data_IF_867182021433
#
_entry.id   IF_867182021433
#
_cell.length_a   1.000
_cell.length_b   1.000
_cell.length_c   1.000
_cell.angle_alpha   90.00
_cell.angle_beta   90.00
_cell.angle_gamma   90.00
#
_symmetry.space_group_name_H-M   'P 1'
#
loop_
_entity.id
_entity.type
_entity.pdbx_description
1 polymer ?
#
# COMPACT_ATOMS: atom_id res chain seq x y z
N UNK A 1 -38.13 -36.95 47.17
CA UNK A 1 -37.56 -37.39 45.88
C UNK A 1 -36.77 -36.48 45.35
N UNK A 2 -35.69 -36.78 45.80
CA UNK A 2 -35.16 -37.45 44.42
C UNK A 2 -34.77 -36.86 43.10
N UNK A 3 -33.40 -36.62 42.25
CA UNK A 3 -31.72 -37.28 42.56
C UNK A 3 -31.28 -36.11 41.52
N UNK A 4 -29.88 -35.76 42.04
CA UNK A 4 -28.68 -35.71 41.68
C UNK A 4 -28.00 -34.89 40.11
N UNK A 5 -27.42 -33.96 40.48
CA UNK A 5 -25.89 -34.08 39.84
C UNK A 5 -25.19 -33.57 38.81
N UNK A 6 -24.29 -33.38 37.96
CA UNK A 6 -23.35 -32.72 38.23
C UNK A 6 -22.58 -31.62 37.85
N UNK A 7 -22.18 -30.27 38.01
CA UNK A 7 -20.93 -29.96 37.77
C UNK A 7 -20.06 -29.82 36.66
N UNK A 8 -19.40 -28.60 36.19
CA UNK A 8 -17.57 -28.01 34.93
C UNK A 8 -17.49 -27.09 34.25
N UNK A 9 -17.00 -25.94 34.94
CA UNK A 9 -16.24 -24.83 34.23
C UNK A 9 -15.22 -25.35 34.10
N UNK A 10 -14.89 -24.44 32.94
CA UNK A 10 -13.62 -23.89 31.89
C UNK A 10 -12.37 -24.28 31.77
N UNK A 11 -11.03 -23.71 31.60
CA UNK A 11 -10.80 -22.83 30.31
C UNK A 11 -9.38 -23.21 29.32
N UNK A 12 -9.58 -22.53 28.27
CA UNK A 12 -8.20 -22.33 26.94
C UNK A 12 -6.83 -22.62 27.50
N UNK A 13 -6.39 -23.51 26.44
CA UNK A 13 -4.82 -23.15 26.06
C UNK A 13 -4.63 -23.38 24.75
N UNK A 14 -3.03 -22.75 24.16
CA UNK A 14 -2.73 -23.15 22.80
C UNK A 14 -1.65 -24.01 22.55
N UNK A 15 -0.99 -24.55 21.46
CA UNK A 15 0.12 -25.51 21.35
C UNK A 15 1.17 -24.72 20.46
N UNK A 16 2.71 -24.85 21.25
CA UNK A 16 3.90 -24.54 20.67
C UNK A 16 4.31 -25.78 20.05
N UNK A 17 5.27 -25.42 19.05
CA UNK A 17 6.45 -26.35 18.46
C UNK A 17 7.20 -27.53 18.98
N UNK A 18 7.51 -28.17 17.99
CA UNK A 18 8.62 -28.86 18.05
C UNK A 18 8.66 -30.15 17.07
N UNK A 19 9.72 -29.97 16.44
CA UNK A 19 10.84 -31.12 15.89
C UNK A 19 10.92 -32.74 16.27
N UNK A 20 10.75 -33.65 15.47
CA UNK A 20 11.97 -34.96 15.35
C UNK A 20 12.23 -36.17 14.44
N UNK A 21 13.59 -36.21 14.30
CA UNK A 21 14.11 -36.31 12.92
C UNK A 21 14.29 -37.82 12.85
N UNK A 22 14.70 -38.40 11.69
CA UNK A 22 15.69 -39.56 11.46
C UNK A 22 15.05 -41.27 11.72
N UNK A 23 15.30 -42.10 11.21
CA UNK A 23 15.59 -43.38 10.97
C UNK A 23 16.07 -43.91 9.13
N UNK A 24 17.77 -45.03 9.74
CA UNK A 24 18.28 -45.07 8.79
C UNK A 24 18.31 -46.64 7.92
N UNK A 25 19.05 -47.10 7.12
CA UNK A 25 19.70 -48.19 6.85
C UNK A 25 18.51 -49.44 5.66
N UNK A 26 18.52 -50.23 4.91
CA UNK A 26 20.08 -50.33 3.81
C UNK A 26 19.98 -51.73 2.88
N UNK A 27 21.19 -51.88 2.55
CA UNK A 27 20.89 -53.24 1.57
C UNK A 27 20.60 -53.17 0.13
N UNK A 28 20.97 -54.19 -0.73
CA UNK A 28 22.25 -54.46 -1.11
C UNK A 28 21.75 -55.50 -2.85
N UNK A 29 23.06 -55.48 -3.84
CA UNK A 29 23.51 -56.37 -4.46
C UNK A 29 24.63 -56.07 -5.81
N UNK A 30 25.15 -57.42 -5.73
CA UNK A 30 26.42 -57.61 -6.64
C UNK A 30 26.39 -58.22 -7.49
N UNK A 31 27.72 -58.32 -8.12
CA UNK A 31 27.93 -59.14 -9.25
C UNK A 31 28.17 -58.55 -10.76
N UNK A 32 28.34 -59.04 -11.83
CA UNK A 32 29.98 -59.41 -12.36
C UNK A 32 30.68 -59.37 -13.51
N UNK A 33 31.92 -58.94 -13.23
CA UNK A 33 32.50 -59.58 -14.89
C UNK A 33 32.55 -58.51 -16.06
N UNK A 34 34.35 -58.66 -17.00
CA UNK A 34 34.70 -57.99 -17.43
C UNK A 34 34.77 -58.06 -19.28
N UNK A 35 34.93 -56.88 -19.95
CA UNK A 35 36.17 -57.14 -20.69
C UNK A 35 35.63 -56.68 -22.25
N UNK A 36 36.84 -55.57 -22.82
CA UNK A 36 37.21 -55.36 -24.35
C UNK A 36 35.95 -54.59 -24.95
N UNK A 37 36.61 -53.52 -25.81
CA UNK A 37 36.90 -53.00 -27.33
C UNK A 37 35.94 -52.90 -27.99
N UNK A 38 35.96 -51.43 -28.49
CA UNK A 38 36.39 -50.87 -30.52
C UNK A 38 35.91 -49.51 -30.02
N UNK A 39 36.40 -49.02 -31.04
CA UNK A 39 36.50 -47.50 -31.14
C UNK A 39 35.37 -47.39 -32.47
N UNK A 40 34.73 -46.38 -32.23
CA UNK A 40 33.95 -45.64 -33.42
C UNK A 40 33.21 -44.20 -32.94
N UNK A 41 33.22 -43.48 -33.94
CA UNK A 41 33.25 -42.17 -33.51
C UNK A 41 31.45 -41.42 -33.50
N UNK A 42 30.92 -40.84 -32.68
CA UNK A 42 29.85 -40.06 -32.46
C UNK A 42 29.95 -38.59 -32.20
N UNK A 43 29.10 -37.37 -32.79
CA UNK A 43 29.09 -36.08 -32.45
C UNK A 43 29.07 -35.53 -31.37
N UNK A 44 30.23 -34.42 -31.34
CA UNK A 44 29.41 -33.28 -29.98
C UNK A 44 28.16 -32.84 -30.24
N UNK A 45 27.34 -33.07 -28.83
CA UNK A 45 26.28 -32.12 -28.96
C UNK A 45 26.88 -30.39 -28.92
N UNK A 46 26.25 -29.55 -29.67
CA UNK A 46 25.93 -28.54 -30.06
C UNK A 46 25.29 -27.85 -28.88
N UNK A 47 25.56 -27.61 -27.70
CA UNK A 47 24.36 -26.67 -26.76
C UNK A 47 24.56 -25.51 -27.34
N UNK A 48 23.45 -25.15 -28.10
CA UNK A 48 22.85 -23.84 -28.88
C UNK A 48 21.64 -24.21 -27.64
N UNK A 49 21.80 -23.71 -26.35
CA UNK A 49 20.73 -23.20 -25.49
C UNK A 49 20.53 -21.73 -25.95
N UNK A 50 19.48 -21.17 -26.53
CA UNK A 50 18.73 -20.02 -26.66
C UNK A 50 18.06 -19.84 -25.04
N UNK A 51 19.75 -18.90 -24.18
CA UNK A 51 18.81 -18.26 -23.37
C UNK A 51 17.50 -17.20 -23.54
N UNK A 52 16.71 -17.92 -23.68
CA UNK A 52 15.17 -16.84 -23.50
C UNK A 52 15.43 -15.69 -22.69
N UNK A 53 16.30 -14.44 -22.79
CA UNK A 53 16.12 -13.80 -21.57
C UNK A 53 14.41 -12.91 -21.32
N UNK A 54 14.04 -13.78 -20.06
CA UNK A 54 12.76 -13.30 -19.49
C UNK A 54 12.70 -11.77 -18.99
N UNK A 55 11.85 -10.98 -19.69
CA UNK A 55 12.12 -9.57 -19.88
C UNK A 55 12.20 -8.92 -18.91
N UNK A 56 13.38 -8.20 -18.39
CA UNK A 56 13.30 -7.70 -16.79
C UNK A 56 11.94 -6.76 -16.84
N UNK A 57 11.05 -6.98 -15.85
CA UNK A 57 10.05 -5.84 -15.99
C UNK A 57 10.40 -4.77 -15.21
N UNK A 58 10.54 -3.71 -15.99
CA UNK A 58 11.22 -2.34 -16.18
C UNK A 58 10.34 -2.31 -14.83
N UNK A 59 11.32 -1.57 -13.61
CA UNK A 59 10.51 -0.94 -12.58
C UNK A 59 9.99 0.12 -12.76
N UNK A 60 8.86 0.98 -12.94
CA UNK A 60 8.39 2.10 -13.29
C UNK A 60 9.22 3.23 -12.73
N UNK A 61 9.79 4.09 -13.06
CA UNK A 61 11.01 4.86 -12.16
C UNK A 61 9.65 5.95 -11.82
N UNK A 62 10.15 6.32 -10.14
CA UNK A 62 9.60 7.00 -9.50
C UNK A 62 8.30 8.22 -9.73
N UNK A 63 9.56 8.72 -10.66
CA UNK A 63 8.99 10.48 -11.50
C UNK A 63 7.69 9.62 -12.44
N UNK A 64 7.57 8.71 -13.29
CA UNK A 64 6.95 8.30 -13.76
C UNK A 64 5.33 7.99 -13.13
N UNK A 65 5.47 7.57 -12.14
CA UNK A 65 4.16 7.41 -11.02
C UNK A 65 3.85 8.84 -10.74
N UNK A 66 4.15 9.60 -9.94
CA UNK A 66 4.01 11.25 -9.79
C UNK A 66 3.27 12.07 -11.20
N UNK A 67 4.08 11.62 -12.21
CA UNK A 67 3.43 12.54 -13.55
C UNK A 67 1.87 11.72 -13.79
N UNK A 68 1.86 10.25 -13.72
CA UNK A 68 0.76 10.04 -13.70
C UNK A 68 -0.76 9.81 -12.66
N UNK A 69 -0.57 10.19 -11.36
CA UNK A 69 -0.98 10.49 -10.75
C UNK A 69 -1.18 11.74 -11.08
N UNK A 70 -0.44 13.41 -11.35
CA UNK A 70 -0.81 14.74 -11.52
C UNK A 70 -1.77 14.38 -12.60
N UNK A 71 -1.83 13.61 -13.65
CA UNK A 71 -2.78 13.51 -14.60
C UNK A 71 -4.10 13.04 -13.93
N UNK A 72 -3.95 11.86 -13.27
CA UNK A 72 -5.51 11.24 -13.24
C UNK A 72 -6.26 11.96 -12.17
N UNK A 73 -5.54 12.81 -11.35
CA UNK A 73 -5.89 13.93 -10.30
C UNK A 73 -6.66 15.34 -10.74
N UNK A 74 -5.75 15.52 -12.09
CA UNK A 74 -6.30 16.19 -12.80
C UNK A 74 -7.63 16.38 -13.92
N UNK A 75 -7.16 14.99 -14.46
CA UNK A 75 -9.09 14.40 -15.00
C UNK A 75 -10.04 14.16 -14.55
N UNK A 76 -10.03 14.08 -12.86
CA UNK A 76 -10.74 13.84 -12.16
C UNK A 76 -11.35 14.75 -11.42
N UNK A 77 -12.59 14.75 -10.53
CA UNK A 77 -13.34 15.37 -10.02
C UNK A 77 -13.58 15.01 -8.83
N UNK A 78 -13.46 13.83 -8.30
CA UNK A 78 -14.17 12.95 -7.12
C UNK A 78 -13.37 14.02 -6.03
N UNK A 79 -14.20 13.62 -5.03
CA UNK A 79 -13.52 14.21 -3.22
C UNK A 79 -12.29 13.10 -3.42
N UNK A 80 -11.57 14.04 -3.03
CA UNK A 80 -10.17 13.55 -2.30
C UNK A 80 -10.20 13.14 -1.01
N UNK A 81 -10.74 14.26 0.12
CA UNK A 81 -10.83 13.31 1.50
C UNK A 81 -12.15 12.37 1.48
N UNK A 82 -11.35 11.78 2.80
CA UNK A 82 -12.92 10.63 3.59
C UNK A 82 -14.01 11.16 4.29
N UNK A 83 -14.81 11.43 3.62
CA UNK A 83 -16.18 11.70 4.16
C UNK A 83 -16.88 11.66 5.72
N UNK A 84 -16.45 10.62 6.42
CA UNK A 84 -16.57 10.01 7.62
C UNK A 84 -15.39 11.18 8.62
N UNK A 85 -14.33 10.98 8.76
CA UNK A 85 -13.20 12.05 9.66
C UNK A 85 -13.77 13.13 9.04
N UNK A 86 -13.39 13.71 7.56
CA UNK A 86 -14.73 15.40 7.40
C UNK A 86 -15.82 15.44 8.60
N UNK A 87 -17.01 15.04 7.78
CA UNK A 87 -18.07 15.05 9.04
C UNK A 87 -17.69 15.09 10.87
N UNK A 88 -16.77 14.29 11.37
CA UNK A 88 -16.49 14.50 12.80
C UNK A 88 -15.67 15.31 13.04
N UNK A 89 -14.94 16.41 12.03
CA UNK A 89 -14.15 17.76 12.11
C UNK A 89 -15.02 18.48 12.04
N UNK A 90 -15.76 18.70 11.42
CA UNK A 90 -17.18 19.68 10.54
C UNK A 90 -18.01 19.35 11.90
N UNK A 91 -18.55 18.67 12.20
CA UNK A 91 -19.08 18.68 13.93
C UNK A 91 -18.53 18.78 14.76
N UNK A 92 -17.39 18.90 15.42
CA UNK A 92 -16.58 19.31 16.15
C UNK A 92 -16.72 20.82 16.32
N UNK A 93 -16.23 21.18 14.84
CA UNK A 93 -15.81 22.62 14.93
C UNK A 93 -17.66 23.67 14.74
N UNK A 94 -18.98 22.91 14.08
CA UNK A 94 -19.95 23.21 14.45
C UNK A 94 -20.53 23.38 15.98
N UNK A 95 -20.42 22.72 16.90
CA UNK A 95 -20.68 22.50 18.08
C UNK A 95 -19.61 23.65 18.69
N UNK A 96 -18.10 24.05 18.40
CA UNK A 96 -17.76 25.02 19.08
C UNK A 96 -18.25 26.09 18.59
N UNK A 97 -18.71 26.42 17.70
CA UNK A 97 -19.39 27.64 16.91
C UNK A 97 -20.62 27.86 17.44
N UNK A 98 -21.52 27.24 17.34
CA UNK A 98 -22.93 27.26 17.50
C UNK A 98 -23.19 26.81 18.77
N UNK A 99 -22.37 26.86 19.98
CA UNK A 99 -23.13 26.31 21.55
C UNK A 99 -23.34 25.41 21.80
N UNK A 100 -23.14 24.31 20.75
CA UNK A 100 -24.08 22.80 20.79
C UNK A 100 -25.23 22.83 20.35
N UNK A 101 -25.97 24.06 19.68
CA UNK A 101 -26.98 23.92 18.90
C UNK A 101 -27.04 23.19 17.39
N UNK A 102 -26.02 22.99 16.81
CA UNK A 102 -25.82 22.51 15.80
C UNK A 102 -25.36 21.48 15.74
N UNK A 103 -26.34 20.43 15.96
CA UNK A 103 -26.23 18.68 15.72
C UNK A 103 -26.76 17.93 14.57
N UNK A 104 -27.22 18.34 13.76
CA UNK A 104 -27.90 17.77 12.10
C UNK A 104 -27.23 18.39 11.41
N UNK A 105 -26.53 17.99 10.45
CA UNK A 105 -25.77 18.28 9.30
C UNK A 105 -26.26 17.66 8.00
N UNK A 106 -27.24 18.34 6.85
CA UNK A 106 -28.03 17.55 5.80
C UNK A 106 -26.59 16.90 4.82
N UNK A 107 -26.74 15.56 4.28
CA UNK A 107 -26.06 14.92 3.52
C UNK A 107 -25.30 16.04 2.59
N UNK A 108 -26.37 16.59 2.03
CA UNK A 108 -25.86 17.67 0.69
C UNK A 108 -25.34 18.81 1.04
N UNK A 109 -25.32 19.49 2.23
CA UNK A 109 -24.76 20.70 3.16
C UNK A 109 -23.30 20.18 3.35
N UNK A 110 -23.07 18.85 3.80
CA UNK A 110 -21.72 18.38 4.31
C UNK A 110 -20.73 17.97 2.89
N UNK A 111 -21.44 17.65 1.81
CA UNK A 111 -20.80 17.80 0.21
C UNK A 111 -20.57 19.28 -0.37
N UNK A 112 -20.82 20.28 -0.11
CA UNK A 112 -21.17 21.14 -0.71
C UNK A 112 -19.87 22.17 0.56
N UNK A 113 -19.71 22.26 1.85
CA UNK A 113 -18.85 22.47 2.84
C UNK A 113 -17.60 21.55 1.98
N UNK A 114 -17.36 20.15 1.88
CA UNK A 114 -16.33 19.77 1.20
C UNK A 114 -15.81 20.13 -0.37
N UNK A 115 -16.76 20.48 -1.06
CA UNK A 115 -15.98 20.42 -2.21
C UNK A 115 -15.82 22.30 -1.78
N UNK A 116 -16.01 23.06 -1.38
CA UNK A 116 -15.68 24.89 -0.74
C UNK A 116 -14.27 24.48 -0.61
N UNK A 117 -14.01 23.21 0.53
CA UNK A 117 -12.65 23.22 1.25
C UNK A 117 -11.55 22.99 0.31
N UNK A 118 -12.20 21.55 0.01
CA UNK A 118 -11.24 20.94 -1.31
C UNK A 118 -10.65 22.15 -2.57
N UNK A 119 -11.50 22.56 -2.62
CA UNK A 119 -11.35 23.84 -4.22
C UNK A 119 -10.44 24.62 -3.32
N UNK A 120 -10.54 25.09 -2.04
CA UNK A 120 -9.97 26.28 -1.62
C UNK A 120 -7.96 25.57 -1.65
N UNK A 121 -8.38 24.44 -0.65
CA UNK A 121 -6.99 23.83 -0.64
C UNK A 121 -6.31 23.64 -1.56
N UNK A 122 -7.11 23.25 -2.86
CA UNK A 122 -5.74 23.07 -4.44
C UNK A 122 -5.94 24.59 -5.06
N UNK A 123 -6.25 25.37 -4.72
CA UNK A 123 -5.94 26.80 -5.13
C UNK A 123 -4.81 27.39 -4.72
N UNK A 124 -4.53 27.04 -3.35
CA UNK A 124 -3.79 27.64 -2.02
C UNK A 124 -2.13 26.66 -2.53
N UNK A 125 -2.74 25.44 -2.89
CA UNK A 125 -1.21 24.67 -3.31
C UNK A 125 -0.68 24.98 -4.63
N UNK A 126 -2.01 25.19 -5.29
CA UNK A 126 -0.96 25.71 -6.57
C UNK A 126 -0.70 27.19 -7.14
N UNK A 127 -1.05 27.90 -5.89
CA UNK A 127 -0.54 29.00 -6.01
C UNK A 127 1.11 29.21 -5.02
N UNK A 128 1.04 28.49 -3.63
CA UNK A 128 2.30 27.92 -3.18
C UNK A 128 3.29 27.38 -3.85
N UNK A 129 2.94 26.54 -4.57
CA UNK A 129 3.94 25.51 -5.54
C UNK A 129 4.38 26.59 -6.66
N UNK A 130 3.76 27.37 -7.03
CA UNK A 130 4.58 28.81 -7.90
C UNK A 130 5.69 29.60 -7.36
N UNK A 131 5.43 29.61 -5.81
CA UNK A 131 6.48 30.48 -5.29
C UNK A 131 7.41 29.28 -5.02
N UNK A 132 7.43 28.20 -5.00
CA UNK A 132 8.33 27.00 -4.40
C UNK A 132 9.25 26.56 -5.80
N UNK A 133 8.45 27.05 -6.91
CA UNK A 133 9.21 27.09 -8.72
C UNK A 133 10.19 28.16 -9.03
N UNK A 134 9.30 29.15 -8.54
CA UNK A 134 10.46 30.47 -7.85
C UNK A 134 11.64 30.65 -7.63
N UNK A 135 11.49 29.65 -6.35
CA UNK A 135 12.69 29.42 -5.46
C UNK A 135 13.65 27.80 -6.05
N UNK A 136 13.20 27.92 -7.27
CA UNK A 136 14.17 26.78 -8.09
C UNK A 136 14.15 24.94 -7.38
N UNK A 137 12.96 25.04 -6.24
CA UNK A 137 13.04 23.85 -6.01
C UNK A 137 11.58 22.99 -6.52
N UNK A 138 11.80 21.84 -6.46
CA UNK A 138 10.33 20.87 -6.96
C UNK A 138 9.48 20.52 -5.87
N UNK A 139 10.26 20.82 -4.43
CA UNK A 139 9.25 20.18 -3.34
C UNK A 139 9.01 21.02 -2.36
N UNK A 140 7.58 21.59 -1.62
CA UNK A 140 6.56 22.46 -1.37
C UNK A 140 7.34 22.45 0.08
N UNK A 141 7.19 23.62 0.61
CA UNK A 141 8.08 23.84 1.94
C UNK A 141 6.55 24.80 2.57
N UNK A 142 6.81 24.88 4.03
CA UNK A 142 5.48 25.69 4.65
C UNK A 142 6.17 26.90 4.51
N UNK A 143 7.08 27.47 4.34
CA UNK A 143 7.15 28.94 4.15
C UNK A 143 6.81 29.49 2.44
N UNK A 144 6.52 28.48 1.70
CA UNK A 144 6.15 28.59 0.04
C UNK A 144 4.56 29.07 0.51
N UNK A 145 3.40 28.58 1.79
CA UNK A 145 2.56 28.39 1.96
C UNK A 145 2.08 29.91 2.70
N UNK A 146 3.29 29.98 3.85
CA UNK A 146 3.65 31.04 4.46
C UNK A 146 3.51 32.68 3.61
N UNK A 147 4.34 32.92 2.76
CA UNK A 147 4.60 33.22 1.69
C UNK A 147 3.34 34.01 1.03
N UNK A 148 2.42 33.33 0.51
CA UNK A 148 1.44 33.12 -0.44
C UNK A 148 0.52 33.76 0.54
N UNK A 149 0.25 32.98 1.48
CA UNK A 149 -0.65 34.00 2.78
C UNK A 149 -0.54 34.85 2.90
N UNK A 150 0.60 35.93 3.49
CA UNK A 150 1.16 36.65 3.25
C UNK A 150 0.94 37.91 2.51
N UNK A 151 0.56 37.91 1.21
CA UNK A 151 0.81 38.86 0.17
C UNK A 151 -1.40 38.38 -0.40
N UNK A 152 -1.22 37.52 0.27
CA UNK A 152 -3.60 37.37 -0.39
C UNK A 152 -3.79 38.40 1.11
N UNK A 153 -3.43 38.12 2.09
CA UNK A 153 -3.90 38.81 3.40
C UNK A 153 -4.01 40.04 3.83
N UNK A 154 -3.33 40.50 2.66
CA UNK A 154 -3.03 42.12 2.90
C UNK A 154 -3.99 42.83 2.09
#
# INVERSE_FOLDING_TARGET
MARTAFSGKKPRKSPTKSSQTKSVQSKSARKTTVKSSSSTSVATPKITESIKHRPIKQRKSRNNIVLKEVKFYQSSTNFLMAKRPFLRMVREIAASVGDGKVQRISPIALEVIQEAVEAYMVTVFEKSYSCTIHAKRKTLFPKDIQLYKSIVDK
#
